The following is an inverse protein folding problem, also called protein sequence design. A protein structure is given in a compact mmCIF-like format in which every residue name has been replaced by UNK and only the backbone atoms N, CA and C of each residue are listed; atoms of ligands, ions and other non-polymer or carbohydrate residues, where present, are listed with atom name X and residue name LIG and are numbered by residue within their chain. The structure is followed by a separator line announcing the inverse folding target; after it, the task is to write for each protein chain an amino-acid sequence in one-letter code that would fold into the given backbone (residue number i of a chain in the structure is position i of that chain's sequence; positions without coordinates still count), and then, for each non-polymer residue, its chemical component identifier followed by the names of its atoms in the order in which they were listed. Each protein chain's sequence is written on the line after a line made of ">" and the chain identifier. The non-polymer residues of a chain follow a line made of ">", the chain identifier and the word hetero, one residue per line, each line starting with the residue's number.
data_IF_695100594638
#
_entry.id   IF_695100594638
#
_cell.length_a   1.000
_cell.length_b   1.000
_cell.length_c   1.000
_cell.angle_alpha   90.00
_cell.angle_beta   90.00
_cell.angle_gamma   90.00
#
_symmetry.space_group_name_H-M   'P 1'
#
loop_
_entity.id
_entity.type
_entity.pdbx_description
1 polymer ?
#
# COMPACT_ATOMS: atom_id res chain seq x y z
N UNK A 1 -9.88 -2.27 -19.28
CA UNK A 1 -8.93 -3.18 -19.47
C UNK A 1 -9.06 -4.81 -18.52
N UNK A 2 -9.40 -5.55 -18.75
CA UNK A 2 -8.94 -6.70 -17.78
C UNK A 2 -7.81 -6.41 -17.32
N UNK A 3 -7.53 -6.73 -15.54
CA UNK A 3 -6.28 -6.85 -15.00
C UNK A 3 -5.99 -8.09 -14.55
N UNK A 4 -4.53 -8.18 -15.25
CA UNK A 4 -4.35 -9.57 -14.55
C UNK A 4 -3.33 -9.37 -13.65
N UNK A 5 -3.94 -9.32 -12.46
CA UNK A 5 -3.07 -9.12 -10.88
C UNK A 5 -2.11 -9.89 -11.06
N UNK A 6 -2.72 -11.51 -10.83
CA UNK A 6 -1.22 -12.61 -10.78
C UNK A 6 -0.15 -11.68 -11.86
N UNK A 7 -0.35 -11.57 -12.83
CA UNK A 7 0.82 -11.56 -14.35
C UNK A 7 1.61 -9.95 -13.43
N UNK A 8 0.93 -9.37 -13.10
CA UNK A 8 1.24 -7.89 -12.22
C UNK A 8 2.57 -8.26 -11.45
N UNK A 9 1.90 -9.16 -10.35
CA UNK A 9 2.68 -9.36 -9.28
C UNK A 9 3.86 -10.19 -9.67
N UNK A 10 3.87 -11.03 -10.53
CA UNK A 10 5.27 -11.89 -11.34
C UNK A 10 5.91 -10.75 -11.65
N UNK A 11 5.34 -10.01 -12.75
CA UNK A 11 6.30 -8.65 -13.14
C UNK A 11 6.79 -8.19 -12.15
N UNK A 12 6.39 -7.57 -11.39
CA UNK A 12 7.04 -6.76 -9.92
C UNK A 12 7.69 -7.59 -9.59
N UNK A 13 7.67 -8.98 -8.99
CA UNK A 13 8.70 -10.18 -8.34
C UNK A 13 10.30 -9.81 -9.52
N UNK A 14 9.78 -10.16 -10.62
CA UNK A 14 11.09 -10.21 -11.48
C UNK A 14 11.70 -8.88 -11.79
N UNK A 15 11.00 -7.92 -11.66
CA UNK A 15 11.76 -6.47 -11.63
C UNK A 15 12.82 -6.13 -10.23
N UNK A 16 12.01 -6.15 -8.90
CA UNK A 16 12.45 -6.31 -7.55
C UNK A 16 13.88 -7.08 -7.84
N UNK A 17 13.84 -8.46 -8.43
CA UNK A 17 14.98 -9.34 -8.24
C UNK A 17 16.13 -9.12 -9.03
N UNK A 18 15.75 -8.37 -9.83
CA UNK A 18 16.76 -8.44 -11.41
C UNK A 18 17.83 -6.83 -11.20
N UNK A 19 16.88 -5.90 -10.45
CA UNK A 19 17.46 -4.83 -10.33
C UNK A 19 18.82 -4.72 -9.40
N UNK A 20 19.96 -4.19 -10.30
CA UNK A 20 21.35 -4.17 -9.32
C UNK A 20 21.40 -3.28 -8.29
N UNK A 21 20.80 -2.09 -8.68
CA UNK A 21 21.18 -1.28 -7.04
C UNK A 21 20.37 -1.39 -6.33
N UNK A 22 19.42 -2.62 -5.96
CA UNK A 22 19.30 -3.42 -4.83
C UNK A 22 19.47 -4.39 -4.41
N UNK A 23 20.83 -4.60 -4.51
CA UNK A 23 21.68 -5.68 -4.08
C UNK A 23 21.89 -5.77 -2.29
N UNK A 24 21.42 -4.29 -2.08
CA UNK A 24 21.91 -4.12 -0.99
C UNK A 24 20.64 -4.10 0.25
N UNK A 25 19.91 -5.04 0.70
CA UNK A 25 18.76 -5.43 1.18
C UNK A 25 18.65 -4.99 3.23
N UNK A 26 19.90 -4.98 3.05
CA UNK A 26 20.11 -4.31 4.55
C UNK A 26 20.41 -2.65 4.71
N UNK A 27 20.57 -2.52 3.44
CA UNK A 27 20.65 -0.77 3.55
C UNK A 27 19.36 0.27 4.18
N UNK A 28 19.47 1.37 4.11
CA UNK A 28 18.33 2.20 4.47
C UNK A 28 17.35 2.76 3.73
N UNK A 29 17.83 2.18 2.35
CA UNK A 29 16.39 2.67 1.24
C UNK A 29 15.55 1.44 1.25
N UNK A 30 14.45 2.52 1.24
CA UNK A 30 13.53 1.43 1.00
C UNK A 30 12.73 1.66 -0.69
N UNK A 31 12.29 0.90 -1.46
CA UNK A 31 11.17 1.79 -2.87
C UNK A 31 9.46 1.29 -2.19
N UNK A 32 9.50 2.39 -3.29
CA UNK A 32 7.76 2.74 -2.78
C UNK A 32 6.80 2.05 -4.31
N UNK A 33 5.77 1.10 -3.01
CA UNK A 33 4.97 0.49 -4.38
C UNK A 33 3.84 1.06 -4.43
N UNK A 34 2.76 1.93 -5.38
CA UNK A 34 2.04 2.15 -5.40
C UNK A 34 1.13 0.94 -6.60
N UNK A 35 0.02 0.38 -5.69
CA UNK A 35 -0.97 0.01 -6.68
C UNK A 35 -2.43 0.70 -6.65
N UNK A 36 -2.40 0.89 -8.22
CA UNK A 36 -4.09 1.52 -8.75
C UNK A 36 -4.94 0.33 -8.93
N UNK A 37 -6.01 -0.07 -8.85
CA UNK A 37 -6.74 -0.86 -9.21
C UNK A 37 -8.26 -0.10 -9.11
N UNK A 38 -8.73 -0.53 -9.91
CA UNK A 38 -10.56 0.07 -10.38
C UNK A 38 -11.26 -0.97 -10.49
N UNK A 39 -10.97 -2.48 -10.41
CA UNK A 39 -11.88 -3.81 -10.93
C UNK A 39 -10.87 -4.96 -9.91
N UNK A 40 -12.10 -6.12 -9.88
CA UNK A 40 -11.47 -7.95 -9.62
C UNK A 40 -10.43 -8.13 -10.19
N UNK A 41 -9.84 -8.65 -9.75
CA UNK A 41 -8.47 -9.91 -10.38
C UNK A 41 -9.41 -10.69 -10.67
N UNK A 42 -9.00 -10.68 -12.38
CA UNK A 42 -9.64 -11.60 -13.11
C UNK A 42 -9.01 -13.20 -13.25
N UNK A 43 -7.75 -13.28 -13.08
CA UNK A 43 -6.77 -14.38 -12.61
C UNK A 43 -6.81 -15.19 -11.67
N UNK A 44 -6.05 -16.22 -11.85
CA UNK A 44 -5.76 -16.98 -10.21
C UNK A 44 -4.20 -16.07 -9.82
N UNK A 45 -4.30 -15.04 -9.08
CA UNK A 45 -3.28 -14.01 -8.53
C UNK A 45 -2.70 -14.60 -7.41
N UNK A 46 -3.37 -16.10 -6.40
CA UNK A 46 -2.82 -16.21 -4.74
C UNK A 46 -1.32 -16.54 -5.18
N UNK A 47 -1.30 -17.48 -6.05
CA UNK A 47 0.15 -18.25 -6.04
C UNK A 47 1.20 -16.96 -6.22
N UNK A 48 1.40 -16.22 -7.42
CA UNK A 48 2.21 -15.24 -7.92
C UNK A 48 2.48 -14.13 -6.68
N UNK A 49 1.11 -13.57 -6.32
CA UNK A 49 0.94 -13.05 -4.78
C UNK A 49 1.85 -13.59 -3.81
N UNK A 50 1.98 -14.56 -3.26
CA UNK A 50 2.20 -15.38 -2.39
C UNK A 50 3.94 -15.75 -2.58
N UNK A 51 4.63 -15.81 -3.92
CA UNK A 51 5.87 -15.70 -4.36
C UNK A 51 6.53 -14.09 -4.18
N UNK A 52 5.46 -13.41 -4.41
CA UNK A 52 5.88 -11.84 -4.28
C UNK A 52 5.90 -11.50 -3.03
N UNK A 53 5.09 -11.68 -2.13
CA UNK A 53 5.11 -11.89 -0.61
C UNK A 53 6.87 -12.07 0.15
N UNK A 54 7.43 -12.72 -0.32
CA UNK A 54 8.20 -13.97 -0.36
C UNK A 54 9.69 -12.99 -0.30
N UNK A 55 9.54 -11.70 -1.41
CA UNK A 55 10.38 -11.20 -2.01
C UNK A 55 11.01 -10.24 -0.71
N UNK A 56 12.49 -10.30 -0.49
CA UNK A 56 13.07 -9.40 0.27
C UNK A 56 12.98 -8.18 -0.24
N UNK A 57 12.82 -7.61 -0.86
CA UNK A 57 12.99 -6.05 -1.36
C UNK A 57 11.08 -5.22 -1.14
N UNK A 58 10.27 -6.79 -1.59
CA UNK A 58 8.94 -6.32 -1.49
C UNK A 58 8.34 -6.30 -0.03
N UNK A 59 9.20 -7.43 0.78
CA UNK A 59 8.87 -7.02 2.25
C UNK A 59 9.66 -6.19 3.11
N UNK A 60 10.53 -5.26 2.38
CA UNK A 60 11.19 -3.84 3.05
C UNK A 60 10.13 -2.63 2.23
N UNK A 61 9.80 -2.52 0.92
CA UNK A 61 9.00 -1.94 0.52
C UNK A 61 7.66 -1.32 1.15
N UNK A 62 7.79 0.11 1.06
CA UNK A 62 6.94 0.73 1.37
C UNK A 62 5.47 0.47 0.42
N UNK A 63 3.92 0.25 1.10
CA UNK A 63 3.01 -0.58 -0.22
C UNK A 63 1.67 0.53 0.55
N UNK A 64 1.50 1.23 -0.62
CA UNK A 64 -0.03 1.68 -0.54
C UNK A 64 -0.48 1.60 -2.19
N UNK A 65 -2.08 0.71 -1.38
CA UNK A 65 -2.98 0.64 -2.67
C UNK A 65 -3.85 1.32 -2.49
N UNK A 66 -4.44 1.93 -3.89
CA UNK A 66 -6.07 2.94 -4.02
C UNK A 66 -6.78 2.34 -5.16
N UNK A 67 -7.55 2.20 -4.08
CA UNK A 67 -8.94 1.61 -4.96
C UNK A 67 -9.80 2.30 -5.75
N UNK A 68 -9.41 2.62 -6.36
CA UNK A 68 -10.96 4.10 -7.50
C UNK A 68 -12.47 3.35 -7.59
N UNK A 69 -13.10 4.14 -7.42
CA UNK A 69 -14.11 3.64 -7.66
C UNK A 69 -14.92 2.44 -6.67
N UNK A 70 -16.57 2.19 -6.75
CA UNK A 70 -16.77 1.06 -6.07
C UNK A 70 -16.38 -0.44 -6.28
N UNK A 71 -15.99 -0.64 -7.75
CA UNK A 71 -16.05 -2.06 -8.17
C UNK A 71 -14.34 -2.26 -7.51
N UNK A 72 -13.48 -2.09 -7.64
CA UNK A 72 -12.15 -2.62 -6.55
C UNK A 72 -11.92 -3.19 -5.53
N UNK A 73 -11.78 -4.27 -5.76
CA UNK A 73 -11.90 -5.22 -4.42
C UNK A 73 -10.81 -5.05 -3.55
N UNK A 74 -11.32 -4.12 -2.58
CA UNK A 74 -10.49 -3.66 -1.01
C UNK A 74 -9.51 -4.84 -0.48
N UNK A 75 -10.10 -6.09 -0.30
CA UNK A 75 -9.48 -7.14 0.06
C UNK A 75 -7.98 -7.36 -0.27
N UNK A 76 -8.29 -7.74 -1.93
CA UNK A 76 -7.00 -7.94 -2.29
C UNK A 76 -5.97 -6.93 -2.23
N UNK A 77 -6.41 -5.92 -2.48
CA UNK A 77 -5.87 -4.99 -2.10
C UNK A 77 -4.88 -4.83 -0.96
N UNK A 78 -5.76 -4.92 0.35
CA UNK A 78 -5.14 -5.43 1.21
C UNK A 78 -4.24 -6.34 1.73
N UNK A 79 -4.43 -7.33 1.08
CA UNK A 79 -3.77 -8.78 1.23
C UNK A 79 -1.97 -8.55 0.34
N UNK A 80 -1.88 -8.01 -0.58
CA UNK A 80 -1.20 -7.18 -1.30
C UNK A 80 -0.19 -5.83 -0.53
N UNK A 81 -1.01 -5.09 -0.10
CA UNK A 81 -0.33 -3.93 0.88
C UNK A 81 0.25 -4.89 2.68
N UNK A 82 -0.49 -5.73 3.09
CA UNK A 82 -0.63 -6.68 3.93
C UNK A 82 -1.58 -5.80 5.19
N UNK A 83 -1.95 -4.62 4.89
CA UNK A 83 -2.96 -3.88 5.58
C UNK A 83 -3.97 -3.48 5.19
N UNK A 84 -5.04 -3.30 6.07
CA UNK A 84 -6.02 -2.50 5.47
C UNK A 84 -5.94 -0.95 5.56
N UNK A 85 -5.20 -0.54 6.40
CA UNK A 85 -4.84 0.68 6.40
C UNK A 85 -3.88 1.04 5.66
N UNK A 86 -3.28 0.20 4.42
CA UNK A 86 -2.57 0.76 3.46
C UNK A 86 -3.56 0.97 2.14
N UNK A 87 -5.08 0.85 2.38
CA UNK A 87 -5.76 0.55 1.15
C UNK A 87 -6.35 2.49 1.26
N UNK A 88 -6.66 3.06 0.38
CA UNK A 88 -7.60 4.58 0.61
C UNK A 88 -8.26 4.42 -0.91
N UNK A 89 -9.44 4.71 -0.62
CA UNK A 89 -10.32 4.49 -1.83
C UNK A 89 -10.72 6.05 -2.37
N UNK A 90 -10.49 6.14 -3.21
CA UNK A 90 -10.79 7.61 -3.92
C UNK A 90 -11.82 7.52 -4.97
N UNK A 91 -13.11 8.44 -4.47
CA UNK A 91 -14.38 8.60 -5.29
C UNK A 91 -14.66 9.46 -6.87
N UNK A 92 -12.79 10.40 -6.76
CA UNK A 92 -13.10 11.53 -7.94
C UNK A 92 -11.64 11.63 -8.49
N UNK A 93 -11.47 11.81 -9.78
CA UNK A 93 -10.37 11.85 -10.25
C UNK A 93 -9.42 12.49 -9.74
N UNK A 94 -10.15 14.15 -9.16
CA UNK A 94 -9.34 15.04 -8.60
C UNK A 94 -8.58 14.20 -7.12
N UNK A 95 -9.52 14.03 -6.37
CA UNK A 95 -8.74 12.89 -5.26
C UNK A 95 -7.76 11.88 -5.79
N UNK A 96 -8.49 11.16 -6.56
CA UNK A 96 -7.13 10.60 -7.15
C UNK A 96 -5.77 11.12 -7.37
N UNK A 97 -5.49 11.90 -8.32
CA UNK A 97 -4.47 13.07 -8.69
C UNK A 97 -3.71 13.30 -7.60
N UNK A 98 -4.82 14.06 -6.55
CA UNK A 98 -4.14 14.39 -5.16
C UNK A 98 -3.50 13.74 -4.48
N UNK A 99 -4.13 12.37 -4.87
CA UNK A 99 -3.77 11.21 -3.40
C UNK A 99 -2.65 10.44 -4.00
N UNK A 100 -2.26 10.68 -5.50
CA UNK A 100 -1.17 9.82 -5.95
C UNK A 100 -0.06 10.51 -5.94
N UNK A 101 0.13 12.08 -6.15
CA UNK A 101 0.99 12.83 -5.53
C UNK A 101 1.68 13.49 -3.97
N UNK A 102 0.74 13.15 -3.26
CA UNK A 102 0.41 12.99 -1.66
C UNK A 102 1.96 11.89 -1.56
N UNK A 103 0.56 10.59 -2.27
CA UNK A 103 1.22 9.39 -1.44
C UNK A 103 2.84 8.78 -2.26
N UNK A 104 3.40 9.61 -3.72
CA UNK A 104 4.42 9.38 -3.94
C UNK A 104 5.71 10.90 -3.03
N UNK A 105 5.23 11.92 -2.79
CA UNK A 105 6.22 12.49 -2.38
C UNK A 105 6.43 12.22 -0.71
N UNK A 106 5.24 11.84 -0.08
CA UNK A 106 5.77 11.50 1.38
C UNK A 106 6.58 10.21 1.02
N UNK A 107 6.34 9.21 0.39
CA UNK A 107 7.45 7.82 0.54
C UNK A 107 8.52 7.94 -0.04
N UNK A 108 8.12 8.95 -0.77
CA UNK A 108 10.00 9.45 -1.62
C UNK A 108 10.44 9.62 -0.50
N UNK A 109 9.92 10.86 0.15
CA UNK A 109 10.87 11.52 1.64
C UNK A 109 10.73 10.21 2.60
N UNK A 110 10.13 9.53 3.27
CA UNK A 110 10.53 8.69 4.16
C UNK A 110 11.14 7.23 3.32
N UNK A 111 11.04 6.49 2.51
CA UNK A 111 11.75 5.55 1.95
C UNK A 111 13.69 6.19 1.86
N UNK A 112 13.93 7.24 1.22
CA UNK A 112 15.03 8.13 1.04
C UNK A 112 15.89 8.30 2.03
N UNK A 113 14.98 8.25 3.89
CA UNK A 113 15.69 9.07 5.08
C UNK A 113 16.58 7.92 5.21
N UNK A 114 17.84 8.18 6.19
CA UNK A 114 18.82 6.96 6.38
C UNK A 114 18.63 6.55 7.80
N UNK A 115 19.52 5.71 7.71
CA UNK A 115 18.97 4.53 8.77
C UNK A 115 19.66 5.32 10.19
N UNK A 116 19.31 5.64 11.28
CA UNK A 116 19.71 5.44 12.42
C UNK A 116 20.73 3.81 12.95
N UNK A 117 21.99 4.50 13.52
CA UNK A 117 22.74 3.04 13.93
C UNK A 117 21.68 2.29 14.42
N UNK A 118 21.32 0.96 14.50
CA UNK A 118 21.39 0.10 15.24
C UNK A 118 19.89 -0.92 14.78
N UNK A 119 19.51 -0.26 14.03
CA UNK A 119 18.38 -1.12 13.61
C UNK A 119 18.19 -1.91 12.41
N UNK A 120 17.91 -3.51 12.47
CA UNK A 120 17.94 -3.99 11.34
C UNK A 120 16.91 -3.55 10.30
N UNK A 121 17.09 -4.00 8.98
CA UNK A 121 16.16 -3.73 7.43
C UNK A 121 14.95 -3.81 8.06
N UNK A 122 14.45 -5.36 8.68
CA UNK A 122 13.08 -5.27 8.71
C UNK A 122 12.05 -4.40 10.09
N UNK A 123 12.31 -3.88 10.73
CA UNK A 123 12.10 -3.35 11.91
C UNK A 123 11.82 -2.17 10.93
N UNK A 124 12.83 -1.79 10.64
CA UNK A 124 12.73 -0.05 9.32
C UNK A 124 11.74 0.14 8.84
N UNK A 125 11.83 -1.00 8.06
CA UNK A 125 10.83 -1.29 6.82
C UNK A 125 8.96 -0.82 7.77
N UNK A 126 8.84 -1.54 8.29
CA UNK A 126 7.72 -1.49 9.32
C UNK A 126 7.78 0.22 10.33
N UNK A 127 8.93 0.72 10.59
CA UNK A 127 8.53 1.62 10.49
C UNK A 127 8.25 2.74 9.71
N UNK A 128 8.88 2.83 8.54
CA UNK A 128 9.00 3.53 7.24
C UNK A 128 7.48 3.45 6.61
N UNK A 129 7.30 2.15 6.89
CA UNK A 129 5.35 1.94 6.81
C UNK A 129 4.56 2.68 7.23
N UNK A 130 4.86 2.13 8.56
CA UNK A 130 3.40 3.25 9.42
C UNK A 130 3.66 4.65 9.63
N UNK A 131 4.93 4.83 9.32
CA UNK A 131 5.16 6.62 9.33
C UNK A 131 4.28 7.47 7.91
N UNK A 132 4.77 6.44 6.60
CA UNK A 132 3.65 6.88 5.46
C UNK A 132 2.25 6.69 5.89
N UNK A 133 1.71 5.57 6.53
CA UNK A 133 0.63 5.60 6.76
C UNK A 133 -0.39 6.36 8.21
N UNK A 134 0.40 7.09 8.45
CA UNK A 134 0.15 7.64 9.57
C UNK A 134 -0.71 9.21 8.95
N UNK A 135 0.85 9.50 7.83
CA UNK A 135 0.53 11.07 6.93
C UNK A 135 -0.58 10.63 5.78
N UNK A 136 -0.83 9.25 5.53
CA UNK A 136 -1.74 8.88 4.70
C UNK A 136 -2.91 9.30 5.24
N UNK A 137 -3.30 8.71 6.36
CA UNK A 137 -4.38 8.60 7.31
C UNK A 137 -5.16 10.01 7.70
N UNK A 138 -3.62 11.03 7.82
CA UNK A 138 -3.99 12.64 8.77
C UNK A 138 -4.41 12.99 7.20
N UNK A 139 -3.81 13.02 6.10
CA UNK A 139 -4.24 13.31 4.83
C UNK A 139 -6.00 13.58 4.56
N UNK A 140 -6.31 12.13 4.54
CA UNK A 140 -8.06 11.47 4.59
C UNK A 140 -8.35 12.55 6.01
N UNK A 141 -8.49 12.31 6.92
CA UNK A 141 -9.05 12.86 7.68
C UNK A 141 -9.33 14.48 8.20
N UNK A 142 -8.41 14.74 7.10
CA UNK A 142 -8.51 16.17 7.03
C UNK A 142 -9.02 16.58 5.53
N UNK A 143 -9.65 15.66 4.87
CA UNK A 143 -10.40 15.63 3.44
C UNK A 143 -11.81 16.16 4.23
N UNK A 144 -12.12 16.96 3.55
CA UNK A 144 -13.59 17.30 3.43
C UNK A 144 -15.01 17.67 2.53
N UNK A 145 -14.36 16.73 1.59
CA UNK A 145 -15.05 16.43 0.43
C UNK A 145 -15.64 15.46 0.20
N UNK A 146 -15.34 14.32 1.18
CA UNK A 146 -15.77 12.85 1.17
C UNK A 146 -15.40 12.24 0.03
N UNK A 147 -14.51 12.49 -0.61
CA UNK A 147 -13.95 11.94 -1.89
C UNK A 147 -12.94 10.81 -1.74
N UNK A 148 -12.05 11.11 -0.66
CA UNK A 148 -11.47 9.91 0.00
C UNK A 148 -11.67 9.35 1.42
N UNK A 149 -11.66 7.77 1.30
CA UNK A 149 -11.75 6.88 2.35
C UNK A 149 -10.56 6.17 2.48
N UNK A 150 -10.44 5.35 3.78
CA UNK A 150 -9.39 4.53 4.69
C UNK A 150 -10.66 3.90 5.86
N UNK A 151 -10.05 2.83 5.36
CA UNK A 151 -11.07 1.51 6.15
C UNK A 151 -10.40 1.70 7.69
N UNK A 152 -10.83 2.46 8.81
CA UNK A 152 -10.90 2.27 10.21
C UNK A 152 -11.23 1.34 11.02
N UNK A 153 -10.35 0.42 11.20
CA UNK A 153 -10.51 -0.43 12.21
C UNK A 153 -10.80 -0.09 12.94
N UNK A 154 -11.36 1.31 14.03
CA UNK A 154 -11.67 1.38 15.13
C UNK A 154 -13.04 2.04 14.98
N UNK A 155 -14.00 1.64 13.69
CA UNK A 155 -15.33 2.19 14.09
C UNK A 155 -16.08 0.95 14.41
N UNK A 156 -15.70 -0.67 14.69
CA UNK A 156 -15.82 -1.76 14.83
C UNK A 156 -17.15 -1.93 16.23
N UNK A 157 -16.45 -0.93 17.07
CA UNK A 157 -16.96 -0.96 18.50
C UNK A 157 -18.96 -0.32 18.46
N UNK A 158 -18.83 1.10 17.77
CA UNK A 158 -19.75 1.95 18.09
C UNK A 158 -20.64 1.47 17.11
N UNK A 159 -20.52 0.42 15.96
CA UNK A 159 -21.89 0.29 15.16
C UNK A 159 -22.54 -1.48 15.70
N UNK A 160 -21.55 -2.29 16.69
CA UNK A 160 -22.02 -2.52 17.41
C UNK A 160 -22.78 -2.45 18.42
N UNK A 161 -22.60 -1.27 19.35
CA UNK A 161 -24.03 -0.91 20.20
C UNK A 161 -25.49 -0.63 19.54
N UNK A 162 -25.24 -0.20 18.31
CA UNK A 162 -26.48 0.49 17.38
C UNK A 162 -27.53 -1.44 17.53
N UNK A 163 -26.51 -2.37 16.93
CA UNK A 163 -27.48 -3.33 16.87
C UNK A 163 -27.34 -4.45 18.10
N UNK A 164 -27.53 -4.06 19.19
CA UNK A 164 -27.72 -4.74 20.06
C UNK A 164 -29.22 -5.08 20.95
N UNK A 165 -30.01 -4.14 19.94
CA UNK A 165 -31.68 -4.45 20.80
C UNK A 165 -32.54 -4.15 19.48
#
# INVERSE_FOLDING_TARGET
>A
GLTDFGEMCKMLNEKLSRNAFMRDVAGSFAPAIFLLSDGEPTDEYKKELGRLKENNWFKKAIKVAVAIGEDANRDVLAEFTGSKEAVVAVHTPEALVKMIRFVSVTASQIGSQSSGVGKGGVDRAVSKQSEVLDKVKSAVENDTTGAVEMENTSVSSTDQESWAW
#
